data_IF_775749395329
#
_entry.id   IF_775749395329
#
_cell.length_a   1.000
_cell.length_b   1.000
_cell.length_c   1.000
_cell.angle_alpha   90.00
_cell.angle_beta   90.00
_cell.angle_gamma   90.00
#
_symmetry.space_group_name_H-M   'P 1'
#
loop_
_entity.id
_entity.type
_entity.pdbx_description
1 polymer ?
#
# COMPACT_ATOMS: atom_id res chain seq x y z
N UNK A 1 30.12 19.37 -49.21
CA UNK A 1 28.59 19.28 -49.03
C UNK A 1 27.86 19.01 -47.61
N UNK A 2 27.45 20.17 -46.97
CA UNK A 2 27.38 20.82 -45.65
C UNK A 2 26.52 19.68 -45.16
N UNK A 3 26.92 18.81 -43.92
CA UNK A 3 25.88 18.11 -43.11
C UNK A 3 24.77 18.75 -42.14
N UNK A 4 23.58 19.51 -42.14
CA UNK A 4 22.64 20.27 -41.21
C UNK A 4 21.97 18.89 -40.52
N UNK A 5 22.83 18.50 -39.84
CA UNK A 5 22.04 17.85 -38.66
C UNK A 5 20.69 19.18 -38.21
N UNK A 6 20.11 18.55 -37.33
CA UNK A 6 18.54 19.90 -37.13
C UNK A 6 18.81 19.73 -35.77
N UNK A 7 18.66 20.98 -35.54
CA UNK A 7 18.71 21.98 -33.83
C UNK A 7 17.42 21.88 -33.24
N UNK A 8 16.63 20.85 -33.57
CA UNK A 8 15.25 20.95 -33.56
C UNK A 8 14.10 20.16 -32.52
N UNK A 9 15.49 19.54 -31.61
CA UNK A 9 15.09 18.65 -30.61
C UNK A 9 15.21 19.18 -28.96
N UNK A 10 15.21 19.82 -29.08
CA UNK A 10 15.75 20.33 -27.43
C UNK A 10 15.09 21.38 -26.83
N UNK A 11 14.14 21.96 -27.91
CA UNK A 11 12.67 22.79 -26.89
C UNK A 11 11.75 22.67 -26.53
N UNK A 12 11.68 21.30 -26.27
CA UNK A 12 10.44 20.79 -25.53
C UNK A 12 10.56 20.80 -23.82
N UNK A 13 11.68 20.25 -23.55
CA UNK A 13 11.41 19.94 -22.03
C UNK A 13 11.62 21.26 -21.32
N UNK A 14 11.33 22.36 -20.87
CA UNK A 14 11.67 23.71 -20.66
C UNK A 14 10.51 24.61 -20.17
N UNK A 15 9.58 24.07 -20.11
CA UNK A 15 8.05 25.06 -20.09
C UNK A 15 7.46 24.48 -19.54
N UNK A 16 7.41 23.22 -18.58
CA UNK A 16 7.11 23.27 -17.37
C UNK A 16 6.87 23.52 -16.03
N UNK A 17 7.70 24.92 -16.30
CA UNK A 17 7.81 26.31 -15.10
C UNK A 17 6.60 26.81 -14.92
N UNK A 18 5.89 26.37 -13.89
CA UNK A 18 5.27 26.79 -12.96
C UNK A 18 3.86 28.02 -13.49
N UNK A 19 2.88 27.61 -14.32
CA UNK A 19 1.80 28.45 -14.09
C UNK A 19 0.99 27.79 -12.82
N UNK A 20 1.50 28.74 -11.38
CA UNK A 20 0.86 28.71 -10.49
C UNK A 20 -0.98 28.68 -10.78
N UNK A 21 -1.57 28.32 -11.10
CA UNK A 21 -2.92 27.98 -11.67
C UNK A 21 -3.55 28.89 -10.35
N UNK A 22 -3.82 29.93 -10.35
CA UNK A 22 -4.72 29.73 -8.91
C UNK A 22 -6.39 29.12 -9.38
N UNK A 23 -6.35 28.80 -8.46
CA UNK A 23 -7.32 27.50 -8.21
C UNK A 23 -8.85 28.30 -7.63
N UNK A 24 -9.59 28.46 -8.30
CA UNK A 24 -10.96 29.22 -8.25
C UNK A 24 -11.84 28.12 -6.72
N UNK A 25 -12.63 29.10 -5.99
CA UNK A 25 -12.94 28.23 -4.91
C UNK A 25 -14.03 27.13 -5.63
N UNK A 26 -14.00 26.80 -6.97
CA UNK A 26 -14.70 26.15 -7.92
C UNK A 26 -14.30 25.12 -8.01
N UNK A 27 -12.46 25.19 -8.44
CA UNK A 27 -11.77 24.13 -8.84
C UNK A 27 -11.07 23.24 -8.07
N UNK A 28 -11.33 23.06 -6.52
CA UNK A 28 -10.55 22.79 -5.41
C UNK A 28 -12.17 20.81 -5.65
N UNK A 29 -11.65 19.83 -5.05
CA UNK A 29 -12.20 18.45 -4.81
C UNK A 29 -12.27 18.64 -3.37
N UNK A 30 -13.78 18.86 -3.03
CA UNK A 30 -14.10 18.41 -1.73
C UNK A 30 -13.92 17.55 -0.98
N UNK A 31 -12.86 16.86 -0.47
CA UNK A 31 -12.57 15.48 0.31
C UNK A 31 -13.25 15.66 1.98
N UNK A 32 -13.77 14.33 2.14
CA UNK A 32 -14.08 13.87 3.83
C UNK A 32 -13.03 12.88 3.47
N UNK A 33 -12.43 13.16 4.94
CA UNK A 33 -11.14 12.03 5.32
C UNK A 33 -12.18 10.87 6.34
N UNK A 34 -12.15 9.58 6.45
CA UNK A 34 -12.43 8.49 6.92
C UNK A 34 -11.32 7.71 7.28
N UNK A 35 -11.65 7.79 9.04
CA UNK A 35 -10.43 7.46 9.75
C UNK A 35 -9.55 8.13 9.98
N UNK A 36 -9.51 9.03 11.04
CA UNK A 36 -8.42 9.74 11.33
C UNK A 36 -7.45 9.69 12.46
N UNK A 37 -7.27 8.19 12.51
CA UNK A 37 -5.68 8.00 13.47
C UNK A 37 -4.11 7.71 12.35
N UNK A 38 -3.59 7.52 12.67
CA UNK A 38 -2.07 7.64 12.28
C UNK A 38 -2.09 8.05 10.73
N UNK A 39 -2.53 7.39 9.94
CA UNK A 39 -2.53 7.14 8.54
C UNK A 39 -3.39 8.54 7.97
N UNK A 40 -4.50 8.32 8.48
CA UNK A 40 -5.46 9.67 8.10
C UNK A 40 -5.23 10.64 8.79
N UNK A 41 -4.03 10.76 9.90
CA UNK A 41 -3.64 11.77 10.35
C UNK A 41 -2.71 12.51 9.19
N UNK A 42 -1.72 11.83 8.63
CA UNK A 42 -0.96 12.04 7.44
C UNK A 42 -1.79 12.80 6.67
N UNK A 43 -3.43 11.58 5.71
CA UNK A 43 -3.83 12.21 4.66
C UNK A 43 -4.18 13.89 5.00
N UNK A 44 -4.68 14.03 6.70
CA UNK A 44 -5.41 15.08 6.41
C UNK A 44 -4.44 16.50 6.25
N UNK A 45 -3.10 15.88 6.56
CA UNK A 45 -1.96 17.16 6.56
C UNK A 45 -1.24 17.16 5.02
N UNK A 46 -1.60 16.35 4.32
CA UNK A 46 -1.77 16.44 2.60
C UNK A 46 -2.48 17.06 2.31
N UNK A 47 -3.92 16.30 2.39
CA UNK A 47 -4.69 17.59 1.73
C UNK A 47 -5.33 18.90 1.73
N UNK A 48 -4.84 19.23 3.55
CA UNK A 48 -4.89 20.84 3.62
C UNK A 48 -3.49 21.81 3.32
N UNK A 49 -2.48 20.46 2.42
CA UNK A 49 -1.42 21.50 1.74
C UNK A 49 -1.65 21.50 0.58
N UNK A 50 -2.70 20.69 -0.24
CA UNK A 50 -2.78 20.40 -1.50
C UNK A 50 -3.68 22.10 -2.39
N UNK A 51 -3.16 22.87 -3.07
CA UNK A 51 -4.03 23.64 -3.29
C UNK A 51 -5.47 23.06 -4.66
N UNK A 52 -5.64 22.08 -4.56
CA UNK A 52 -6.22 21.23 -5.39
C UNK A 52 -7.71 20.14 -4.90
N UNK A 53 -7.64 20.59 -3.57
CA UNK A 53 -8.35 19.62 -2.38
C UNK A 53 -9.01 20.67 -1.57
N UNK A 54 -10.17 20.46 -0.81
CA UNK A 54 -10.62 21.39 0.45
C UNK A 54 -11.03 20.16 1.06
N UNK A 55 -10.45 20.04 2.21
CA UNK A 55 -11.00 19.17 3.73
C UNK A 55 -12.12 19.76 3.81
N UNK A 56 -13.58 18.95 3.49
CA UNK A 56 -14.81 19.28 4.43
C UNK A 56 -15.81 18.56 5.10
N UNK A 57 -15.39 17.26 5.57
CA UNK A 57 -15.66 16.35 6.72
C UNK A 57 -14.45 15.68 6.96
N UNK A 58 -14.61 15.40 8.38
CA UNK A 58 -14.28 14.28 9.00
C UNK A 58 -14.77 13.31 10.05
N UNK A 59 -14.52 11.81 9.58
CA UNK A 59 -15.28 10.57 9.87
C UNK A 59 -14.14 9.87 11.04
N UNK A 60 -14.58 9.89 11.97
CA UNK A 60 -13.49 8.71 12.91
C UNK A 60 -15.14 8.50 13.73
N UNK A 61 -15.06 7.01 14.14
CA UNK A 61 -15.81 6.49 15.60
C UNK A 61 -15.37 7.10 16.86
N UNK A 62 -14.04 7.62 16.77
CA UNK A 62 -12.95 7.69 18.14
C UNK A 62 -13.79 9.49 18.25
N UNK A 63 -14.26 9.61 18.84
CA UNK A 63 -14.46 11.43 19.44
C UNK A 63 -13.29 12.11 19.63
N UNK A 64 -12.46 11.72 20.20
CA UNK A 64 -10.89 12.24 20.74
C UNK A 64 -10.23 12.22 19.09
N UNK A 65 -10.42 11.29 18.11
CA UNK A 65 -9.73 11.74 16.73
C UNK A 65 -10.22 12.86 15.92
N UNK A 66 -11.40 12.93 16.07
CA UNK A 66 -12.37 13.89 15.07
C UNK A 66 -12.00 14.94 15.79
N UNK A 67 -11.66 15.63 17.00
CA UNK A 67 -11.62 16.71 18.33
C UNK A 67 -9.70 17.22 17.34
N UNK A 68 -8.76 15.95 17.76
CA UNK A 68 -7.91 16.57 17.50
C UNK A 68 -7.47 16.76 15.63
N UNK A 69 -8.35 16.12 14.68
CA UNK A 69 -8.18 16.17 13.13
C UNK A 69 -8.36 17.96 13.05
N UNK A 70 -9.97 18.11 13.61
CA UNK A 70 -10.49 19.47 13.26
C UNK A 70 -9.56 20.62 14.12
N UNK A 71 -8.86 20.59 15.09
CA UNK A 71 -8.11 20.61 15.97
C UNK A 71 -6.44 21.05 14.56
N UNK A 72 -6.18 20.09 14.30
CA UNK A 72 -5.09 20.15 13.17
C UNK A 72 -5.77 20.80 11.79
N UNK A 73 -6.72 21.00 11.42
CA UNK A 73 -7.24 21.13 9.82
C UNK A 73 -7.28 23.26 10.33
N UNK A 74 -7.83 23.39 11.53
CA UNK A 74 -7.59 24.99 11.85
C UNK A 74 -6.85 25.43 11.70
N UNK A 75 -6.08 25.03 12.41
CA UNK A 75 -4.22 25.33 12.10
C UNK A 75 -4.05 25.46 10.94
N UNK A 76 -4.22 24.88 10.82
CA UNK A 76 -3.56 24.36 9.08
C UNK A 76 -4.04 25.53 7.80
N UNK A 77 -4.99 25.43 8.01
CA UNK A 77 -5.87 26.11 6.94
C UNK A 77 -6.94 27.40 7.13
N UNK A 78 -7.21 27.74 8.41
CA UNK A 78 -7.70 28.60 9.22
C UNK A 78 -9.55 28.42 8.50
N UNK A 79 -9.86 26.73 8.25
CA UNK A 79 -10.96 26.61 8.32
C UNK A 79 -11.52 25.16 8.85
N UNK A 80 -12.64 24.86 9.12
CA UNK A 80 -13.49 23.99 9.97
C UNK A 80 -13.89 23.40 8.72
N UNK A 81 -14.15 21.62 9.05
CA UNK A 81 -14.82 20.61 8.82
C UNK A 81 -16.43 20.51 8.75
N UNK A 82 -17.48 19.74 8.81
CA UNK A 82 -18.36 18.99 9.20
C UNK A 82 -17.52 17.43 10.14
N UNK A 83 -18.30 17.20 11.34
CA UNK A 83 -17.86 16.18 11.84
C UNK A 83 -18.35 14.97 11.76
N UNK A 84 -18.36 13.56 11.45
CA UNK A 84 -18.86 12.60 11.27
C UNK A 84 -18.87 11.24 12.40
N UNK A 85 -19.27 10.52 13.01
CA UNK A 85 -19.34 9.48 13.50
C UNK A 85 -19.12 8.19 12.60
N UNK A 86 -20.15 8.12 11.59
CA UNK A 86 -20.58 7.24 10.82
C UNK A 86 -20.34 7.55 9.61
N UNK A 87 -19.60 6.94 9.00
CA UNK A 87 -18.97 6.97 7.28
C UNK A 87 -20.53 7.36 6.15
N UNK A 88 -21.59 7.10 6.44
CA UNK A 88 -22.67 6.70 5.70
C UNK A 88 -23.33 8.02 5.85
N UNK A 89 -23.10 9.19 6.79
CA UNK A 89 -23.41 10.38 6.98
C UNK A 89 -22.84 11.26 6.39
N UNK A 90 -21.46 10.96 5.78
CA UNK A 90 -20.03 11.46 5.53
C UNK A 90 -20.73 11.41 3.80
N UNK A 91 -20.64 10.32 3.50
CA UNK A 91 -21.17 9.89 2.28
C UNK A 91 -22.79 10.12 1.40
N UNK A 92 -23.78 10.61 2.58
CA UNK A 92 -25.03 11.31 2.26
C UNK A 92 -24.47 13.17 1.97
N UNK A 93 -23.63 13.14 2.37
CA UNK A 93 -23.25 14.70 2.23
C UNK A 93 -22.93 15.49 0.47
N UNK A 94 -23.93 16.10 0.43
CA UNK A 94 -23.94 16.64 -0.77
C UNK A 94 -22.67 17.75 -1.28
N UNK A 95 -21.98 18.01 0.07
CA UNK A 95 -21.02 18.97 0.03
C UNK A 95 -19.34 17.67 -0.58
N UNK A 96 -19.46 16.57 0.16
CA UNK A 96 -18.50 15.87 -0.32
C UNK A 96 -18.68 15.27 -1.70
N UNK A 97 -17.03 15.41 -2.94
CA UNK A 97 -17.25 14.76 -3.96
C UNK A 97 -16.22 13.20 -4.17
N UNK A 98 -15.57 13.37 -2.93
CA UNK A 98 -14.71 12.61 -2.53
C UNK A 98 -13.92 12.16 -1.67
N UNK A 99 -13.86 10.64 -0.82
CA UNK A 99 -13.41 10.23 0.18
C UNK A 99 -12.14 10.10 -0.02
N UNK A 100 -11.56 9.83 1.21
CA UNK A 100 -10.15 9.50 1.38
C UNK A 100 -9.92 8.24 2.98
N UNK A 101 -10.32 7.04 2.76
CA UNK A 101 -10.67 6.07 3.28
C UNK A 101 -9.19 5.47 3.99
N UNK A 102 -8.99 5.46 5.32
CA UNK A 102 -7.70 5.23 6.25
C UNK A 102 -8.27 4.40 7.14
N UNK A 103 -9.32 3.69 6.96
CA UNK A 103 -9.92 2.48 8.44
C UNK A 103 -9.14 1.40 8.44
N UNK A 104 -9.36 0.82 9.35
CA UNK A 104 -8.81 -0.68 9.51
C UNK A 104 -9.16 -1.62 8.04
N UNK A 105 -8.34 -2.43 7.61
CA UNK A 105 -8.39 -2.99 6.68
C UNK A 105 -9.92 -4.03 6.02
N UNK A 106 -10.21 -4.40 7.02
CA UNK A 106 -12.04 -4.80 6.78
C UNK A 106 -12.85 -4.02 6.24
N UNK A 107 -12.74 -2.65 6.46
CA UNK A 107 -13.49 -1.72 6.19
C UNK A 107 -13.55 -1.22 4.43
N UNK A 108 -12.32 -1.29 4.09
CA UNK A 108 -11.67 -0.84 3.01
C UNK A 108 -12.53 -0.92 1.68
N UNK A 109 -13.16 -2.54 1.78
CA UNK A 109 -13.94 -2.33 0.63
C UNK A 109 -15.26 -2.09 0.81
N UNK A 110 -15.94 -2.31 1.83
CA UNK A 110 -17.43 -1.51 2.31
C UNK A 110 -17.47 -0.54 2.43
N UNK A 111 -16.98 0.45 2.87
CA UNK A 111 -16.60 1.76 2.56
C UNK A 111 -16.33 2.14 1.24
N UNK A 112 -15.16 2.07 0.39
CA UNK A 112 -15.22 1.77 -1.16
C UNK A 112 -16.64 2.10 -1.49
N UNK A 113 -17.34 0.98 -1.33
CA UNK A 113 -18.19 0.50 -1.98
C UNK A 113 -19.34 1.35 -2.05
N UNK A 114 -20.02 1.63 -0.77
CA UNK A 114 -20.86 2.42 0.09
C UNK A 114 -20.71 4.01 -0.87
N UNK A 115 -19.36 4.51 -0.51
CA UNK A 115 -18.88 5.72 -0.86
C UNK A 115 -19.48 5.78 -2.56
N UNK A 116 -18.68 4.69 -3.47
CA UNK A 116 -19.05 5.06 -4.78
C UNK A 116 -20.35 5.25 -5.72
N UNK A 117 -21.27 4.22 -4.86
CA UNK A 117 -22.54 3.79 -4.56
C UNK A 117 -23.54 4.92 -4.34
N UNK A 118 -22.65 6.03 -3.23
CA UNK A 118 -23.40 7.61 -3.05
C UNK A 118 -22.98 8.68 -3.91
N UNK A 119 -22.08 8.19 -5.22
CA UNK A 119 -21.75 9.25 -6.43
C UNK A 119 -20.67 9.91 -5.71
N UNK A 120 -19.31 8.91 -4.96
CA UNK A 120 -18.21 10.08 -4.51
C UNK A 120 -17.48 9.32 -5.23
N UNK A 121 -16.03 9.47 -5.13
CA UNK A 121 -14.99 8.85 -6.35
C UNK A 121 -14.08 8.71 -4.47
N UNK A 122 -13.11 7.79 -4.77
CA UNK A 122 -12.45 7.34 -3.56
C UNK A 122 -11.04 6.80 -3.53
N UNK A 123 -10.08 7.61 -3.33
CA UNK A 123 -9.08 7.60 -2.36
C UNK A 123 -8.79 6.22 -1.56
N UNK A 124 -8.69 4.79 -1.77
CA UNK A 124 -8.12 3.74 -0.54
C UNK A 124 -7.30 3.61 0.17
N UNK A 125 -7.00 3.35 1.33
CA UNK A 125 -5.43 2.85 1.58
C UNK A 125 -5.58 1.83 1.85
N UNK A 126 -3.95 1.03 1.03
CA UNK A 126 -3.63 -0.30 1.26
C UNK A 126 -3.41 -1.69 2.51
N UNK A 127 -4.24 -2.79 2.46
CA UNK A 127 -4.39 -3.11 0.93
C UNK A 127 -5.64 -2.88 0.47
N UNK A 128 -6.14 -3.01 -0.96
CA UNK A 128 -7.12 -2.40 -1.41
C UNK A 128 -8.72 -3.14 -0.76
N UNK A 129 -8.40 -4.35 -0.62
CA UNK A 129 -9.54 -5.06 0.10
C UNK A 129 -9.16 -6.06 1.43
N UNK A 130 -9.31 -6.58 2.02
CA UNK A 130 -9.75 -7.84 2.92
C UNK A 130 -9.40 -8.85 2.51
N UNK A 131 -10.32 -9.38 1.64
CA UNK A 131 -10.23 -11.01 0.95
C UNK A 131 -10.23 -10.92 -0.29
N UNK A 132 -10.40 -11.34 -1.33
CA UNK A 132 -10.21 -11.53 -2.28
C UNK A 132 -11.59 -10.99 -3.36
N UNK A 133 -12.96 -11.61 -2.77
CA UNK A 133 -14.55 -11.50 -2.96
C UNK A 133 -14.50 -10.27 -3.47
N UNK A 134 -13.93 -9.16 -1.91
CA UNK A 134 -14.13 -7.68 -1.91
C UNK A 134 -13.39 -6.80 -2.71
N UNK A 135 -11.99 -7.58 -3.26
CA UNK A 135 -11.80 -6.67 -4.67
C UNK A 135 -12.59 -6.45 -5.64
N UNK A 136 -12.92 -8.13 -5.65
CA UNK A 136 -13.45 -8.14 -7.31
C UNK A 136 -14.84 -7.03 -6.85
N UNK A 137 -15.87 -7.03 -6.01
CA UNK A 137 -16.71 -6.43 -6.25
C UNK A 137 -16.64 -4.82 -6.01
N UNK A 138 -15.37 -4.09 -5.16
CA UNK A 138 -14.68 -2.69 -5.53
C UNK A 138 -15.24 -2.56 -6.97
N UNK A 139 -14.15 -3.31 -7.73
CA UNK A 139 -14.08 -3.43 -9.18
C UNK A 139 -15.28 -2.93 -9.91
N UNK A 140 -16.29 -4.53 -10.03
CA UNK A 140 -17.05 -3.88 -10.04
C UNK A 140 -18.06 -3.02 -10.25
N UNK A 141 -17.97 -2.02 -9.00
CA UNK A 141 -18.84 -1.29 -8.30
C UNK A 141 -18.19 -0.04 -8.97
N UNK A 142 -17.18 -0.42 -8.74
CA UNK A 142 -16.13 1.18 -9.56
C UNK A 142 -16.60 1.08 -11.48
N UNK A 143 -16.83 0.14 -11.99
CA UNK A 143 -17.25 0.24 -13.47
C UNK A 143 -18.62 0.62 -13.32
N UNK A 144 -19.11 -0.10 -12.55
CA UNK A 144 -21.17 0.42 -12.88
C UNK A 144 -21.12 1.81 -12.54
N UNK A 145 -20.83 2.49 -11.31
CA UNK A 145 -20.86 3.78 -11.00
C UNK A 145 -20.00 4.70 -11.68
N UNK A 146 -18.94 4.11 -12.61
CA UNK A 146 -18.13 5.10 -13.41
C UNK A 146 -17.27 6.26 -12.42
N UNK A 147 -16.66 5.73 -11.04
CA UNK A 147 -16.36 6.64 -9.87
C UNK A 147 -14.62 6.15 -9.70
N UNK A 148 -14.23 7.10 -9.77
CA UNK A 148 -12.60 7.07 -9.53
C UNK A 148 -12.02 6.27 -8.28
N UNK A 149 -11.39 5.41 -8.53
CA UNK A 149 -11.03 4.54 -7.03
C UNK A 149 -9.42 3.97 -7.57
N UNK A 150 -8.42 4.83 -6.56
CA UNK A 150 -7.34 4.71 -6.26
C UNK A 150 -6.81 4.31 -5.21
N UNK A 151 -6.12 3.08 -4.83
CA UNK A 151 -5.25 2.88 -3.71
C UNK A 151 -4.50 3.27 -3.65
N UNK A 152 -3.94 3.78 -2.30
CA UNK A 152 -2.50 4.21 -2.06
C UNK A 152 -1.63 3.60 -1.53
N UNK A 153 -1.22 3.17 -3.08
CA UNK A 153 0.01 2.48 -3.28
C UNK A 153 1.38 3.58 -3.78
N UNK A 154 1.49 4.52 -3.26
CA UNK A 154 2.31 5.33 -3.53
C UNK A 154 3.63 5.01 -3.97
N UNK A 155 4.22 3.97 -4.30
CA UNK A 155 5.33 4.08 -4.62
C UNK A 155 5.16 3.84 -6.15
N UNK A 156 3.73 3.40 -6.99
CA UNK A 156 3.71 3.59 -8.02
C UNK A 156 3.76 4.90 -9.04
N UNK A 157 3.70 5.86 -7.89
CA UNK A 157 3.80 7.37 -8.24
C UNK A 157 5.54 7.86 -7.87
N UNK A 158 5.87 7.38 -7.67
CA UNK A 158 7.42 7.96 -7.51
C UNK A 158 8.26 7.78 -8.50
N UNK A 159 8.89 9.32 -8.83
CA UNK A 159 9.49 9.01 -10.38
C UNK A 159 10.43 8.18 -10.61
N UNK A 160 11.57 8.42 -9.30
CA UNK A 160 12.47 7.51 -9.96
C UNK A 160 12.06 5.70 -9.72
N UNK A 161 10.72 5.31 -9.01
CA UNK A 161 10.80 3.68 -9.33
C UNK A 161 10.15 3.58 -10.89
N UNK A 162 9.48 4.54 -11.03
CA UNK A 162 8.56 4.78 -12.59
C UNK A 162 9.54 4.91 -13.65
N UNK A 163 11.18 5.31 -13.51
CA UNK A 163 11.74 5.42 -14.64
C UNK A 163 12.52 3.88 -14.32
N UNK A 164 12.46 3.18 -12.83
CA UNK A 164 13.21 2.01 -13.26
C UNK A 164 11.96 0.74 -13.44
N UNK A 165 11.22 1.04 -13.35
CA UNK A 165 10.55 0.13 -14.06
C UNK A 165 10.58 0.09 -15.56
N UNK A 166 10.02 1.54 -16.00
CA UNK A 166 10.66 1.60 -17.74
C UNK A 166 11.80 0.95 -18.02
N UNK A 167 12.93 1.13 -17.31
CA UNK A 167 14.42 0.38 -17.52
C UNK A 167 14.26 -1.13 -17.75
N UNK A 168 13.50 -1.38 -16.61
CA UNK A 168 13.41 -2.79 -16.50
C UNK A 168 12.57 -3.49 -17.45
N UNK A 169 11.57 -3.11 -18.04
CA UNK A 169 10.41 -3.54 -18.80
C UNK A 169 11.06 -3.27 -20.64
N UNK A 170 11.93 -2.41 -20.40
CA UNK A 170 12.69 -2.07 -21.35
C UNK A 170 14.16 -2.64 -21.88
N UNK A 171 13.98 -3.90 -21.13
CA UNK A 171 15.17 -4.74 -21.11
C UNK A 171 16.39 -4.65 -20.44
N UNK A 172 16.09 -3.27 -19.58
CA UNK A 172 17.98 -3.08 -18.90
C UNK A 172 18.80 -4.29 -18.65
N UNK A 173 17.79 -5.46 -18.03
CA UNK A 173 18.44 -6.91 -16.89
C UNK A 173 17.89 -7.99 -17.99
N UNK A 174 17.60 -8.03 -19.34
CA UNK A 174 16.97 -9.38 -20.07
C UNK A 174 15.61 -9.58 -19.54
N UNK A 175 15.47 -9.93 -20.01
CA UNK A 175 13.61 -10.75 -19.66
C UNK A 175 13.41 -11.14 -18.25
N UNK A 176 12.81 -10.48 -16.83
CA UNK A 176 12.98 -10.94 -15.95
C UNK A 176 11.67 -12.40 -15.58
N UNK A 177 12.78 -13.17 -15.47
CA UNK A 177 12.09 -14.56 -14.72
C UNK A 177 11.86 -14.65 -13.77
N UNK A 178 12.45 -13.84 -12.40
CA UNK A 178 12.10 -13.93 -10.76
C UNK A 178 11.96 -12.21 -10.78
N UNK A 179 10.70 -12.01 -9.98
CA UNK A 179 10.81 -10.98 -8.68
C UNK A 179 10.30 -11.75 -7.12
N UNK A 180 11.64 -10.67 -6.60
CA UNK A 180 11.68 -10.81 -5.14
C UNK A 180 10.70 -9.82 -4.70
N UNK A 181 9.96 -9.85 -3.53
CA UNK A 181 9.78 -9.09 -2.58
C UNK A 181 10.15 -9.26 -1.03
N UNK A 182 10.73 -8.24 -0.45
CA UNK A 182 11.59 -8.59 0.89
C UNK A 182 10.82 -7.48 1.94
N UNK A 183 9.82 -7.59 3.36
CA UNK A 183 9.30 -6.97 4.56
C UNK A 183 9.70 -7.64 5.26
N UNK A 184 11.16 -6.93 5.91
CA UNK A 184 12.17 -7.31 6.98
C UNK A 184 11.86 -6.05 7.71
N UNK A 185 11.24 -6.19 8.29
CA UNK A 185 10.81 -4.65 9.18
C UNK A 185 10.34 -5.49 10.59
N UNK A 186 11.34 -5.21 11.23
CA UNK A 186 11.07 -5.63 13.37
C UNK A 186 9.95 -5.11 13.52
N UNK A 187 9.15 -6.03 14.25
CA UNK A 187 8.00 -6.22 14.59
C UNK A 187 8.37 -6.78 16.30
N UNK A 188 7.99 -5.62 17.55
CA UNK A 188 8.22 -6.13 18.95
C UNK A 188 6.48 -7.11 18.98
N UNK A 189 6.95 -7.98 19.99
CA UNK A 189 5.78 -8.62 20.76
C UNK A 189 4.46 -7.34 21.09
N UNK A 190 3.25 -7.70 20.84
CA UNK A 190 2.52 -6.85 21.20
C UNK A 190 1.63 -7.00 23.22
N UNK A 191 2.24 -8.47 23.34
CA UNK A 191 2.22 -8.72 24.73
C UNK A 191 0.38 -10.03 24.62
N UNK A 192 0.33 -9.34 25.89
CA UNK A 192 -1.22 -10.15 26.23
C UNK A 192 -2.29 -8.74 27.10
N UNK A 193 -3.54 -8.71 26.37
CA UNK A 193 -4.59 -7.86 27.40
C UNK A 193 -5.78 -8.33 27.78
N UNK A 194 -6.56 -8.28 28.47
CA UNK A 194 -7.91 -8.94 28.77
C UNK A 194 -8.44 -8.07 28.63
N UNK A 195 -9.78 -8.57 27.88
CA UNK A 195 -10.89 -7.96 27.35
C UNK A 195 -11.47 -6.52 28.41
N UNK A 196 -12.07 -5.53 28.16
CA UNK A 196 -12.48 -4.48 28.59
C UNK A 196 -13.69 -3.86 28.55
N UNK A 197 -13.97 -2.96 29.20
CA UNK A 197 -15.26 -2.02 28.80
C UNK A 197 -14.56 -1.08 27.39
N UNK A 198 -15.51 -0.70 26.32
CA UNK A 198 -15.49 0.16 25.33
C UNK A 198 -15.09 1.80 25.98
N UNK A 199 -13.66 2.20 25.69
CA UNK A 199 -13.68 3.64 26.27
C UNK A 199 -14.62 4.62 25.76
N UNK A 200 -14.88 5.55 26.75
CA UNK A 200 -15.77 6.82 26.53
C UNK A 200 -15.47 7.37 25.38
N UNK A 201 -16.64 7.40 24.50
CA UNK A 201 -16.65 8.48 23.11
C UNK A 201 -15.87 7.29 21.88
N UNK A 202 -15.99 6.08 21.89
CA UNK A 202 -15.72 5.16 20.64
C UNK A 202 -16.45 4.02 20.84
N UNK A 203 -17.20 4.44 19.14
CA UNK A 203 -18.48 3.86 19.18
C UNK A 203 -17.70 2.13 18.81
N UNK A 204 -17.61 1.07 19.32
CA UNK A 204 -16.76 -0.22 19.19
C UNK A 204 -17.83 -0.68 17.97
N UNK A 205 -19.12 -0.69 18.23
CA UNK A 205 -19.72 -1.29 16.98
C UNK A 205 -19.74 -0.61 15.46
N UNK A 206 -19.43 -0.07 15.18
CA UNK A 206 -18.87 1.23 13.71
C UNK A 206 -17.07 0.50 13.94
N UNK A 207 -16.61 0.43 14.59
CA UNK A 207 -15.21 -0.17 14.50
C UNK A 207 -15.39 -1.31 13.82
N UNK A 208 -16.24 -2.69 14.61
CA UNK A 208 -16.05 -3.96 14.22
C UNK A 208 -16.52 -4.34 12.85
N UNK A 209 -18.14 -2.97 12.49
CA UNK A 209 -18.50 -3.00 11.35
C UNK A 209 -18.74 -4.87 10.52
N UNK A 210 -18.34 -5.03 9.77
CA UNK A 210 -18.14 -6.02 8.89
C UNK A 210 -17.38 -7.51 9.69
N UNK A 211 -16.63 -7.18 10.46
CA UNK A 211 -15.61 -8.36 10.46
C UNK A 211 -16.45 -8.67 12.23
N UNK A 212 -16.46 -10.08 12.42
CA UNK A 212 -17.27 -10.43 13.54
C UNK A 212 -17.02 -9.31 14.71
N UNK A 213 -18.13 -9.58 15.68
CA UNK A 213 -18.05 -8.70 17.36
C UNK A 213 -17.51 -9.40 18.27
N UNK A 214 -16.75 -8.75 18.91
CA UNK A 214 -15.99 -9.45 20.17
C UNK A 214 -16.03 -8.29 21.08
N UNK A 215 -15.73 -8.63 22.01
CA UNK A 215 -15.69 -7.57 23.43
C UNK A 215 -14.11 -6.46 22.79
N UNK A 216 -13.98 -5.64 23.58
CA UNK A 216 -13.51 -4.50 23.04
C UNK A 216 -11.86 -4.82 24.08
N UNK A 217 -11.24 -5.10 23.11
CA UNK A 217 -9.94 -5.66 23.81
C UNK A 217 -8.69 -4.22 23.25
N UNK A 218 -7.95 -3.52 24.37
CA UNK A 218 -7.11 -2.53 23.56
C UNK A 218 -6.06 -3.12 22.82
N UNK A 219 -5.56 -4.54 22.51
CA UNK A 219 -4.74 -5.10 21.82
C UNK A 219 -5.82 -4.84 20.50
N UNK A 220 -6.93 -5.16 19.79
CA UNK A 220 -7.49 -5.11 18.79
C UNK A 220 -7.98 -3.49 18.21
N UNK A 221 -7.25 -2.66 18.96
CA UNK A 221 -7.86 -1.24 18.52
C UNK A 221 -6.56 -0.34 18.33
N UNK A 222 -6.77 0.46 17.82
CA UNK A 222 -5.64 1.31 17.34
C UNK A 222 -4.48 0.61 15.96
N UNK A 223 -3.80 0.41 16.15
CA UNK A 223 -2.38 -0.13 15.20
C UNK A 223 -2.60 -1.73 15.09
N UNK A 224 -2.69 -2.26 16.22
CA UNK A 224 -2.79 -3.79 16.55
C UNK A 224 -3.63 -4.48 15.69
N UNK A 225 -4.52 -3.88 15.18
CA UNK A 225 -5.97 -4.37 14.71
C UNK A 225 -5.48 -5.10 13.47
N UNK A 226 -4.18 -4.79 12.73
CA UNK A 226 -3.29 -5.64 11.53
C UNK A 226 -2.75 -7.20 12.12
N UNK A 227 -2.64 -7.72 12.98
CA UNK A 227 -2.24 -8.82 13.40
C UNK A 227 -3.14 -9.86 13.92
N UNK A 228 -4.59 -9.09 13.49
CA UNK A 228 -5.71 -10.53 14.21
C UNK A 228 -6.67 -10.10 12.85
N UNK A 229 -6.85 -11.77 12.46
CA UNK A 229 -7.48 -12.52 11.17
C UNK A 229 -8.64 -11.90 10.69
N UNK A 230 -9.55 -11.07 11.61
CA UNK A 230 -10.66 -10.86 11.34
C UNK A 230 -10.87 -9.17 10.90
N UNK A 231 -9.78 -8.60 11.74
CA UNK A 231 -9.60 -7.31 10.95
C UNK A 231 -8.41 -6.80 10.18
N UNK A 232 -7.23 -7.32 10.29
CA UNK A 232 -5.91 -7.31 9.74
C UNK A 232 -5.90 -8.53 8.75
N UNK A 233 -4.32 -8.51 7.86
CA UNK A 233 -3.93 -9.30 6.93
C UNK A 233 -2.12 -9.88 7.47
N UNK A 234 -2.05 -9.26 8.87
CA UNK A 234 -0.91 -9.38 8.62
C UNK A 234 0.28 -8.58 8.10
N UNK A 235 1.20 -8.95 8.15
CA UNK A 235 2.49 -7.61 7.87
C UNK A 235 2.35 -7.81 6.16
N UNK A 236 2.21 -9.30 6.05
CA UNK A 236 2.47 -9.61 4.42
C UNK A 236 1.46 -8.47 3.68
N UNK A 237 -0.01 -8.39 4.44
CA UNK A 237 -0.82 -7.22 4.05
C UNK A 237 -0.70 -5.65 4.85
N UNK A 238 -0.09 -5.63 5.50
CA UNK A 238 0.47 -4.61 6.40
C UNK A 238 1.65 -3.88 5.43
N UNK A 239 2.40 -3.86 5.95
CA UNK A 239 4.00 -3.06 4.62
C UNK A 239 4.00 -4.31 3.82
N UNK A 240 3.94 -5.35 3.49
CA UNK A 240 4.49 -6.48 2.69
C UNK A 240 3.80 -6.07 1.46
N UNK A 241 2.22 -5.29 0.75
CA UNK A 241 1.60 -5.35 -0.42
C UNK A 241 1.93 -4.05 -1.17
N UNK A 242 2.73 -3.32 -0.36
CA UNK A 242 3.88 -2.30 -1.25
C UNK A 242 4.78 -3.02 -2.13
N UNK A 243 5.54 -4.11 -1.16
CA UNK A 243 7.04 -4.58 -2.01
C UNK A 243 5.94 -5.52 -3.03
N UNK A 244 5.18 -6.39 -2.93
CA UNK A 244 4.09 -7.35 -3.43
C UNK A 244 4.19 -6.13 -4.77
N UNK A 245 2.90 -5.69 -4.69
CA UNK A 245 2.63 -4.65 -5.94
C UNK A 245 3.82 -4.03 -7.09
N UNK A 246 4.96 -3.62 -6.09
CA UNK A 246 6.03 -3.44 -7.32
C UNK A 246 6.70 -4.68 -7.48
N UNK A 247 6.77 -5.89 -6.85
CA UNK A 247 7.40 -7.44 -7.22
C UNK A 247 6.28 -7.42 -8.39
N UNK A 248 5.38 -7.79 -8.28
CA UNK A 248 4.15 -7.65 -9.29
C UNK A 248 4.59 -6.76 -10.35
N UNK A 249 4.72 -5.62 -10.54
CA UNK A 249 5.10 -4.57 -11.67
C UNK A 249 6.19 -5.17 -12.52
N UNK A 250 7.54 -5.15 -11.57
CA UNK A 250 8.54 -5.75 -12.01
C UNK A 250 8.54 -6.88 -12.93
N UNK A 251 7.33 -7.77 -13.11
CA UNK A 251 7.03 -8.81 -13.99
C UNK A 251 5.75 -8.64 -15.02
N UNK A 252 5.83 -6.94 -15.42
CA UNK A 252 4.65 -6.37 -15.98
C UNK A 252 3.75 -6.87 -15.87
N UNK A 253 2.97 -6.46 -14.81
CA UNK A 253 1.71 -6.58 -13.54
C UNK A 253 1.09 -8.14 -14.50
N UNK A 254 1.43 -9.24 -13.91
CA UNK A 254 0.30 -10.29 -14.66
C UNK A 254 -0.83 -10.68 -13.79
N UNK A 255 -1.44 -11.01 -14.21
CA UNK A 255 -2.77 -11.62 -13.61
C UNK A 255 -2.49 -12.57 -12.23
N UNK A 256 -3.88 -13.38 -12.31
CA UNK A 256 -3.50 -14.49 -11.31
C UNK A 256 -2.17 -15.28 -11.11
N UNK A 257 -1.36 -16.24 -10.62
CA UNK A 257 -0.37 -16.74 -10.67
C UNK A 257 -1.78 -18.69 -10.95
N UNK A 258 -0.37 -19.29 -11.65
CA UNK A 258 -0.95 -21.36 -11.55
C UNK A 258 -0.81 -21.11 -10.39
N UNK A 259 -0.24 -20.77 -9.42
CA UNK A 259 -0.26 -21.81 -8.18
C UNK A 259 0.32 -20.78 -7.22
N UNK A 260 0.02 -20.96 -5.72
CA UNK A 260 0.57 -20.00 -4.79
C UNK A 260 0.79 -21.10 -3.65
N UNK A 261 2.31 -20.81 -2.79
CA UNK A 261 2.31 -21.21 -1.44
C UNK A 261 2.66 -20.58 -0.95
N UNK A 262 2.72 -20.86 0.56
CA UNK A 262 3.25 -19.53 1.34
C UNK A 262 3.09 -20.73 2.81
N UNK A 263 4.63 -20.51 3.62
CA UNK A 263 4.87 -21.23 5.03
C UNK A 263 5.59 -19.99 6.12
N UNK A 264 5.22 -20.73 7.30
CA UNK A 264 5.64 -19.85 8.25
C UNK A 264 5.04 -19.81 9.49
N UNK A 265 5.89 -18.76 10.61
CA UNK A 265 4.61 -18.84 11.50
C UNK A 265 4.91 -18.05 12.57
N UNK A 266 4.68 -17.78 13.73
CA UNK A 266 5.06 -17.04 15.03
C UNK A 266 6.03 -17.60 15.91
N UNK A 267 7.74 -17.24 15.95
CA UNK A 267 8.48 -17.31 16.32
C UNK A 267 9.02 -16.24 17.24
N UNK A 268 9.76 -16.75 18.42
CA UNK A 268 10.86 -16.33 19.39
C UNK A 268 10.20 -15.32 20.66
N UNK A 269 8.55 -15.69 20.75
CA UNK A 269 7.96 -14.59 21.75
C UNK A 269 6.18 -15.08 20.84
N UNK A 270 5.77 -15.25 22.44
CA UNK A 270 3.96 -15.56 22.27
C UNK A 270 3.45 -14.17 22.89
N UNK A 271 2.48 -14.18 22.05
CA UNK A 271 1.65 -12.66 22.59
C UNK A 271 -0.07 -13.23 21.41
N UNK A 272 -0.75 -12.36 21.89
CA UNK A 272 -2.40 -12.58 21.05
C UNK A 272 -2.34 -12.43 20.07
N UNK A 273 -1.33 -11.29 19.41
CA UNK A 273 -1.00 -11.58 17.54
C UNK A 273 -1.67 -12.94 16.97
N UNK A 274 -2.16 -13.61 16.22
CA UNK A 274 -2.73 -14.29 15.19
C UNK A 274 -2.01 -14.51 14.13
N UNK A 275 -1.39 -13.46 13.41
CA UNK A 275 -1.24 -13.52 11.96
C UNK A 275 0.72 -13.85 12.56
N UNK A 276 1.36 -14.67 11.44
CA UNK A 276 2.90 -15.18 11.42
C UNK A 276 3.59 -13.54 11.46
N UNK A 277 4.86 -14.20 12.02
CA UNK A 277 5.59 -12.62 11.86
C UNK A 277 6.45 -13.39 11.00
N UNK A 278 7.04 -14.60 10.66
CA UNK A 278 7.61 -14.69 9.17
C UNK A 278 6.75 -15.55 8.61
N UNK A 279 7.05 -15.40 7.10
CA UNK A 279 6.47 -15.93 6.39
C UNK A 279 6.82 -15.75 4.83
N UNK A 280 7.33 -16.68 3.89
CA UNK A 280 7.89 -17.35 3.20
C UNK A 280 6.71 -17.58 1.90
N UNK A 281 6.54 -16.78 0.95
CA UNK A 281 5.60 -17.38 -0.37
C UNK A 281 6.13 -17.48 -1.58
N UNK A 282 5.89 -17.79 -2.23
CA UNK A 282 6.15 -18.61 -3.74
C UNK A 282 4.82 -18.32 -5.21
N UNK A 283 4.63 -18.18 -5.99
CA UNK A 283 3.69 -17.70 -6.78
C UNK A 283 4.17 -17.84 -7.96
N UNK A 284 4.07 -19.30 -8.68
CA UNK A 284 4.08 -19.16 -9.78
C UNK A 284 3.42 -18.93 -11.15
N UNK A 285 3.64 -18.24 -12.28
CA UNK A 285 3.26 -18.09 -13.29
C UNK A 285 3.63 -18.26 -14.51
N UNK A 286 3.78 -19.79 -14.81
CA UNK A 286 4.57 -20.69 -15.61
C UNK A 286 6.25 -19.80 -15.97
N UNK A 287 6.29 -19.24 -17.00
CA UNK A 287 7.79 -19.33 -17.40
C UNK A 287 8.38 -17.88 -15.99
N UNK A 288 7.53 -17.40 -15.18
CA UNK A 288 7.89 -16.43 -14.34
C UNK A 288 7.68 -17.08 -12.78
N UNK A 289 8.80 -16.29 -11.82
CA UNK A 289 8.19 -17.10 -10.60
C UNK A 289 7.77 -15.33 -9.82
N UNK A 290 7.52 -14.86 -8.73
CA UNK A 290 7.61 -14.36 -7.88
C UNK A 290 7.30 -14.90 -6.45
N UNK A 291 8.52 -13.94 -5.43
CA UNK A 291 8.95 -14.74 -4.01
C UNK A 291 8.36 -13.75 -3.26
N UNK A 292 7.95 -14.06 -1.94
CA UNK A 292 7.84 -12.79 -1.31
C UNK A 292 8.44 -13.18 0.17
N UNK A 293 8.89 -12.35 1.07
CA UNK A 293 9.52 -13.16 2.28
C UNK A 293 9.23 -11.37 3.69
N UNK A 294 8.26 -11.88 4.30
CA UNK A 294 8.30 -11.40 5.74
C UNK A 294 9.07 -11.92 6.82
N UNK A 295 9.98 -10.84 7.32
CA UNK A 295 10.87 -11.18 8.74
C UNK A 295 10.34 -9.84 9.46
N UNK A 296 9.79 -10.59 10.38
CA UNK A 296 9.61 -9.76 11.53
C UNK A 296 10.07 -9.70 12.73
N UNK A 297 11.08 -10.37 12.70
CA UNK A 297 12.25 -10.76 13.90
C UNK A 297 13.67 -10.05 13.32
N UNK A 298 14.71 -10.25 14.42
CA UNK A 298 15.77 -9.53 13.79
C UNK A 298 16.56 -10.76 12.56
N UNK A 299 16.93 -9.51 11.97
CA UNK A 299 17.74 -10.25 10.38
C UNK A 299 18.84 -9.05 9.87
N UNK A 300 19.16 -9.81 8.24
CA UNK A 300 19.71 -8.91 8.00
C UNK A 300 19.24 -8.55 6.76
N UNK A 301 19.59 -7.54 5.53
CA UNK A 301 19.40 -7.03 4.27
C UNK A 301 19.76 -7.89 3.19
N UNK A 302 19.20 -7.64 2.11
CA UNK A 302 19.48 -8.88 0.98
C UNK A 302 19.79 -7.79 -0.15
N UNK A 303 20.64 -8.31 -0.78
CA UNK A 303 20.56 -7.24 -2.51
C UNK A 303 22.47 -7.07 -2.71
N UNK A 304 22.84 -6.01 -3.11
CA UNK A 304 24.55 -5.53 -3.67
C UNK A 304 25.26 -6.21 -2.54
N UNK A 305 26.41 -6.96 -3.24
CA UNK A 305 27.16 -7.51 -2.05
C UNK A 305 27.92 -6.41 -1.19
N UNK A 306 27.63 -6.42 -0.07
CA UNK A 306 28.20 -5.44 1.00
C UNK A 306 29.96 -6.10 1.24
N UNK A 307 31.07 -5.79 0.71
CA UNK A 307 32.16 -6.24 1.53
C UNK A 307 32.08 -6.35 2.65
N UNK A 308 31.31 -6.81 3.39
CA UNK A 308 31.82 -6.81 4.62
C UNK A 308 33.29 -6.82 5.24
N UNK A 309 33.59 -5.93 5.85
CA UNK A 309 34.63 -5.84 6.61
C UNK A 309 34.12 -6.14 8.16
N UNK A 310 34.56 -7.10 8.66
CA UNK A 310 34.26 -7.76 9.55
C UNK A 310 34.78 -6.81 10.92
N UNK A 311 33.94 -5.82 11.73
CA UNK A 311 34.35 -4.77 12.26
C UNK A 311 33.75 -5.42 13.47
N UNK A 312 34.11 -6.23 14.35
CA UNK A 312 33.86 -6.61 16.14
C UNK A 312 32.52 -5.68 16.42
N UNK A 313 31.66 -6.40 17.36
CA UNK A 313 31.28 -4.81 17.64
C UNK A 313 31.75 -4.87 19.04
N UNK A 314 31.91 -3.50 19.16
CA UNK A 314 32.10 -3.11 20.44
C UNK A 314 31.93 -3.06 21.29
N UNK A 315 32.02 -4.09 22.80
CA UNK A 315 31.39 -3.92 24.01
C UNK A 315 30.73 -3.09 24.42
N UNK A 316 29.98 -2.58 24.98
CA UNK A 316 29.36 -1.08 25.68
C UNK A 316 28.46 -0.94 25.15
N UNK A 317 27.70 -0.78 23.83
CA UNK A 317 26.77 0.75 23.24
C UNK A 317 25.12 -0.24 23.61
N UNK A 318 24.87 0.83 24.27
CA UNK A 318 23.47 0.58 24.28
C UNK A 318 22.90 0.99 23.28
N UNK A 319 21.50 0.46 22.99
CA UNK A 319 20.70 0.65 21.88
C UNK A 319 20.33 2.24 21.92
N UNK A 320 20.63 2.67 20.70
CA UNK A 320 19.63 4.26 20.55
C UNK A 320 18.57 3.91 20.10
N UNK A 321 17.38 4.80 21.18
CA UNK A 321 15.45 4.57 20.91
C UNK A 321 15.37 5.38 19.61
N UNK A 322 15.93 6.18 18.89
CA UNK A 322 15.34 6.75 17.65
C UNK A 322 16.23 5.91 15.83
N UNK A 323 14.70 5.80 15.55
CA UNK A 323 15.10 5.39 13.94
C UNK A 323 15.79 6.37 13.04
N UNK A 324 17.09 6.86 12.94
CA UNK A 324 18.09 7.64 12.31
C UNK A 324 16.83 7.90 11.25
N UNK A 325 17.00 9.14 11.15
CA UNK A 325 16.37 9.63 9.81
C UNK A 325 17.69 9.28 8.45
N UNK A 326 16.63 8.48 7.90
CA UNK A 326 17.52 7.72 6.86
C UNK A 326 18.48 8.53 5.56
N UNK A 327 19.63 9.12 5.54
CA UNK A 327 20.44 9.95 4.58
C UNK A 327 20.11 8.99 3.79
N UNK A 328 19.63 9.15 1.97
CA UNK A 328 19.87 8.94 1.19
C UNK A 328 21.56 8.30 0.87
N UNK A 329 21.92 7.31 0.18
CA UNK A 329 23.35 6.85 -0.03
C UNK A 329 23.52 7.48 -1.21
N UNK A 330 24.91 8.15 -1.23
CA UNK A 330 25.08 8.80 -2.46
C UNK A 330 25.45 7.86 -3.67
N UNK A 331 25.48 8.46 -4.66
CA UNK A 331 25.58 7.56 -6.25
C UNK A 331 26.82 6.53 -6.20
N UNK A 332 26.47 5.50 -6.49
CA UNK A 332 27.49 4.58 -6.58
C UNK A 332 27.32 3.30 -5.21
N UNK A 333 27.19 3.92 -4.00
CA UNK A 333 26.85 3.16 -2.78
C UNK A 333 26.19 1.81 -2.86
N UNK A 334 26.39 0.82 -2.81
CA UNK A 334 25.33 -0.62 -2.42
C UNK A 334 24.25 -0.17 -2.14
N UNK A 335 23.19 -0.61 -2.77
CA UNK A 335 21.65 -1.03 -1.58
C UNK A 335 21.53 -1.92 -1.22
N UNK A 336 21.19 -1.86 0.24
CA UNK A 336 21.15 -2.92 0.98
C UNK A 336 19.39 -2.99 1.37
N UNK A 337 18.69 -4.24 1.18
CA UNK A 337 17.40 -4.53 0.78
C UNK A 337 17.21 -4.97 2.09
N UNK A 338 16.51 -4.52 2.45
CA UNK A 338 15.38 -4.76 3.98
C UNK A 338 13.80 -4.61 3.78
N UNK A 339 13.73 -3.83 3.29
CA UNK A 339 11.82 -3.32 3.03
C UNK A 339 12.05 -2.95 1.14
N UNK A 340 11.84 -3.73 0.66
CA UNK A 340 12.30 -3.55 -0.94
C UNK A 340 12.06 -4.61 -1.91
N UNK A 341 12.75 -5.05 -2.55
CA UNK A 341 12.47 -5.55 -4.20
C UNK A 341 13.76 -5.97 -4.84
N UNK A 342 13.95 -7.12 -5.38
CA UNK A 342 15.32 -7.61 -5.84
C UNK A 342 14.24 -8.21 -7.36
N UNK A 343 14.92 -7.91 -9.11
CA UNK A 343 14.97 -8.51 -9.79
C UNK A 343 15.80 -9.30 -10.49
N UNK A 344 15.84 -10.52 -10.99
CA UNK A 344 16.71 -11.41 -11.68
C UNK A 344 16.19 -11.26 -13.12
N UNK A 345 16.87 -11.06 -13.94
CA UNK A 345 16.69 -10.79 -15.39
C UNK A 345 17.62 -11.96 -15.87
N UNK A 346 17.48 -12.62 -17.29
CA UNK A 346 18.42 -13.03 -18.48
C UNK A 346 19.89 -12.42 -18.37
N UNK A 347 19.98 -11.15 -18.35
CA UNK A 347 21.09 -10.73 -19.07
C UNK A 347 21.66 -9.65 -17.09
N UNK A 348 20.82 -9.96 -16.17
CA UNK A 348 21.60 -9.28 -15.21
C UNK A 348 20.29 -9.06 -13.57
N UNK A 349 20.68 -8.52 -12.53
CA UNK A 349 19.22 -8.21 -11.54
C UNK A 349 19.61 -6.92 -11.50
N UNK A 350 18.19 -6.80 -10.56
CA UNK A 350 18.14 -5.20 -10.42
C UNK A 350 18.15 -5.81 -8.67
N UNK A 351 18.40 -3.66 -7.89
CA UNK A 351 17.64 -4.17 -6.28
C UNK A 351 16.96 -2.43 -6.28
N UNK A 352 15.79 -2.48 -5.67
CA UNK A 352 15.17 -0.99 -5.59
C UNK A 352 14.64 -1.16 -4.25
N UNK A 353 14.49 0.62 -3.62
CA UNK A 353 13.83 0.70 -1.83
C UNK A 353 13.84 2.20 -2.06
N UNK A 354 13.14 2.40 -0.88
CA UNK A 354 13.00 3.82 -1.17
C UNK A 354 14.30 4.81 -0.78
N UNK A 355 15.31 4.08 -0.93
CA UNK A 355 16.76 4.73 -1.28
C UNK A 355 17.12 5.17 -2.75
N UNK A 356 16.59 4.01 -3.39
CA UNK A 356 17.11 4.25 -5.13
C UNK A 356 16.73 2.77 -5.70
N UNK A 357 17.07 2.52 -6.64
CA UNK A 357 17.85 1.84 -7.92
C UNK A 357 18.65 1.64 -8.33
N UNK A 358 19.18 0.21 -7.89
CA UNK A 358 20.64 -0.35 -8.96
C UNK A 358 20.20 -1.56 -9.92
N UNK A 359 20.75 -1.15 -10.99
CA UNK A 359 21.05 -2.78 -12.19
C UNK A 359 22.29 -2.97 -12.45
N UNK A 360 22.73 -4.24 -12.64
CA UNK A 360 23.68 -4.73 -12.32
C UNK A 360 24.03 -5.84 -13.77
N UNK A 361 24.64 -5.63 -14.49
CA UNK A 361 24.72 -6.57 -15.86
C UNK A 361 26.25 -8.10 -15.74
N UNK A 362 25.39 -8.66 -16.27
CA UNK A 362 26.87 -9.35 -16.79
C UNK A 362 27.58 -10.38 -15.26
N UNK A 363 28.29 -11.34 -15.74
CA UNK A 363 29.16 -12.22 -14.52
C UNK A 363 29.57 -11.13 -13.74
N UNK A 364 30.58 -10.23 -14.38
CA UNK A 364 31.42 -9.07 -13.51
C UNK A 364 29.98 -8.13 -12.47
N UNK A 365 29.03 -8.05 -12.69
CA UNK A 365 28.34 -7.24 -11.92
C UNK A 365 28.35 -6.13 -11.96
N UNK A 366 28.43 -5.74 -13.07
CA UNK A 366 28.18 -3.88 -13.78
C UNK A 366 27.59 -3.36 -13.37
N UNK A 367 27.78 -2.59 -12.93
CA UNK A 367 26.73 -1.28 -12.29
C UNK A 367 26.23 -0.65 -13.70
N UNK A 368 24.91 -0.79 -14.11
CA UNK A 368 24.35 -0.18 -15.95
C UNK A 368 23.67 1.16 -15.33
N UNK A 369 23.09 0.92 -14.26
CA UNK A 369 22.09 2.04 -13.69
C UNK A 369 22.22 2.50 -12.22
N UNK A 370 21.96 3.05 -12.01
CA UNK A 370 21.65 3.89 -10.56
C UNK A 370 21.47 5.44 -10.17
N UNK A 371 19.19 4.82 -9.78
CA UNK A 371 18.69 6.19 -9.71
C UNK A 371 18.37 6.27 -8.11
N UNK A 372 18.17 7.77 -7.56
CA UNK A 372 18.42 8.02 -6.28
C UNK A 372 16.47 8.81 -6.40
N UNK A 373 15.91 8.98 -4.85
CA UNK A 373 15.09 10.06 -5.33
C UNK A 373 15.42 11.62 -4.93
N UNK A 374 14.70 12.42 -5.85
CA UNK A 374 14.59 13.96 -5.71
C UNK A 374 14.85 14.35 -4.11
N UNK A 375 15.24 15.24 -3.79
CA UNK A 375 14.98 15.82 -2.04
C UNK A 375 14.06 16.44 -2.23
N UNK A 376 13.13 16.23 -1.47
CA UNK A 376 11.83 17.10 -0.78
C UNK A 376 10.75 16.16 -1.55
N UNK A 377 11.23 15.00 -2.34
CA UNK A 377 9.91 13.94 -3.01
C UNK A 377 8.82 13.57 -1.85
N UNK A 378 7.88 14.09 -1.84
CA UNK A 378 6.47 12.99 -1.21
C UNK A 378 5.82 12.60 -1.95
N UNK A 379 5.85 11.09 -2.29
CA UNK A 379 5.19 9.97 -3.08
C UNK A 379 3.78 10.03 -2.51
N UNK A 380 3.37 9.92 -1.85
CA UNK A 380 2.22 10.09 -0.86
C UNK A 380 1.25 11.13 -1.61
N UNK A 381 1.96 12.43 -1.49
CA UNK A 381 1.38 14.13 -2.16
C UNK A 381 1.30 13.79 -3.50
N UNK A 382 2.10 13.36 -4.27
CA UNK A 382 2.11 13.55 -5.89
C UNK A 382 1.00 11.84 -6.43
N UNK A 383 1.12 11.03 -5.42
CA UNK A 383 -0.29 10.08 -5.23
C UNK A 383 -1.37 10.45 -5.14
N UNK A 384 -1.94 11.28 -4.33
CA UNK A 384 -3.52 12.09 -4.05
C UNK A 384 -3.13 13.31 -4.90
N UNK A 385 -2.83 13.97 -5.47
CA UNK A 385 -2.54 14.71 -6.69
C UNK A 385 -3.01 14.10 -8.16
N UNK A 386 -2.17 12.70 -7.92
CA UNK A 386 -2.72 12.34 -9.34
C UNK A 386 -4.28 11.83 -8.90
N UNK A 387 -4.43 10.96 -8.05
CA UNK A 387 -6.25 11.08 -7.93
C UNK A 387 -7.13 11.82 -8.44
N UNK A 388 -6.69 13.47 -7.62
CA UNK A 388 -7.15 14.57 -7.76
C UNK A 388 -7.73 15.16 -9.18
N UNK A 389 -6.26 14.77 -9.67
CA UNK A 389 -6.25 14.97 -11.57
C UNK A 389 -7.04 13.91 -12.02
N UNK A 390 -7.25 12.69 -12.01
CA UNK A 390 -7.90 11.79 -12.58
C UNK A 390 -9.87 12.12 -12.02
N UNK A 391 -9.91 12.36 -10.62
CA UNK A 391 -11.60 12.65 -10.14
C UNK A 391 -11.74 13.99 -11.53
N UNK A 392 -11.48 15.09 -11.79
CA UNK A 392 -11.12 16.31 -12.67
C UNK A 392 -11.28 15.28 -13.90
N UNK A 393 -10.66 14.70 -14.28
CA UNK A 393 -10.64 14.12 -16.34
C UNK A 393 -11.14 13.00 -16.16
N UNK A 394 -12.28 12.50 -15.33
CA UNK A 394 -12.91 11.52 -15.28
C UNK A 394 -12.25 9.70 -16.41
N UNK A 395 -10.77 9.88 -16.37
CA UNK A 395 -10.25 9.21 -16.92
C UNK A 395 -9.31 8.04 -15.89
N UNK A 396 -10.18 6.93 -15.00
CA UNK A 396 -9.55 6.16 -14.28
C UNK A 396 -8.35 5.12 -14.57
N UNK A 397 -7.94 5.50 -16.16
CA UNK A 397 -7.07 4.96 -16.54
C UNK A 397 -5.80 5.94 -16.65
N UNK A 398 -5.95 7.22 -15.62
CA UNK A 398 -4.63 7.84 -15.54
C UNK A 398 -4.30 7.65 -14.38
N UNK A 399 -5.12 6.83 -13.10
CA UNK A 399 -4.70 6.71 -11.92
C UNK A 399 -3.44 5.42 -12.05
N UNK A 400 -2.67 6.10 -11.20
CA UNK A 400 -1.37 4.96 -11.28
C UNK A 400 -1.55 3.98 -10.12
N UNK A 401 -2.45 3.95 -9.26
CA UNK A 401 -2.93 2.23 -8.48
C UNK A 401 -4.24 1.69 -8.94
N UNK A 402 -4.98 2.12 -9.78
CA UNK A 402 -6.20 1.78 -10.17
C UNK A 402 -6.55 0.32 -9.58
N UNK A 403 -8.26 0.21 -9.23
CA UNK A 403 -8.37 -1.03 -8.63
C UNK A 403 -7.94 -2.07 -9.52
N UNK A 404 -8.50 -2.09 -10.51
CA UNK A 404 -8.22 -3.46 -11.30
C UNK A 404 -6.69 -4.26 -10.93
N UNK A 405 -5.65 -3.22 -10.75
CA UNK A 405 -4.17 -3.68 -10.77
C UNK A 405 -4.09 -3.95 -9.12
N UNK A 406 -4.31 -2.58 -8.22
CA UNK A 406 -3.86 -2.84 -6.97
C UNK A 406 -4.98 -4.16 -6.07
N UNK A 407 -6.34 -4.55 -6.36
CA UNK A 407 -6.79 -5.61 -6.20
C UNK A 407 -6.12 -7.14 -6.73
N UNK A 408 -5.16 -7.00 -7.84
CA UNK A 408 -4.46 -8.43 -8.19
C UNK A 408 -3.10 -8.45 -7.08
N UNK A 409 -2.85 -6.95 -6.62
CA UNK A 409 -1.13 -6.92 -5.67
C UNK A 409 -1.82 -7.47 -4.44
N UNK A 410 -2.96 -7.10 -4.00
CA UNK A 410 -3.51 -7.51 -2.63
C UNK A 410 -4.18 -9.07 -2.55
N UNK A 411 -4.66 -9.26 -4.11
CA UNK A 411 -5.02 -10.56 -3.87
C UNK A 411 -3.75 -12.05 -3.36
N UNK A 412 -2.29 -11.25 -4.16
CA UNK A 412 -0.97 -12.37 -3.85
C UNK A 412 -1.15 -12.64 -2.60
N UNK A 413 -1.29 -10.98 -1.46
CA UNK A 413 -1.14 -11.37 -0.02
C UNK A 413 -2.08 -12.23 0.93
N UNK A 414 -3.45 -12.43 -0.21
CA UNK A 414 -4.27 -13.20 0.56
C UNK A 414 -4.02 -14.61 0.25
N UNK A 415 -3.69 -15.00 -1.07
CA UNK A 415 -3.36 -16.00 -1.44
C UNK A 415 -1.94 -16.92 -0.73
N UNK A 416 -1.05 -16.10 -0.27
CA UNK A 416 -0.25 -16.68 1.01
C UNK A 416 -0.80 -16.56 2.00
N UNK A 417 -1.64 -16.06 2.78
CA UNK A 417 -2.48 -15.77 4.11
C UNK A 417 -3.36 -17.31 3.87
N UNK A 418 -4.42 -17.70 2.29
CA UNK A 418 -4.88 -18.64 2.37
C UNK A 418 -4.09 -20.24 2.62
N UNK A 419 -2.86 -19.75 1.72
CA UNK A 419 -2.08 -21.20 2.05
C UNK A 419 -1.45 -21.23 2.91
N UNK A 420 -0.88 -20.54 3.54
CA UNK A 420 -0.22 -20.12 5.35
C UNK A 420 -1.70 -21.55 6.16
N UNK A 421 -2.94 -20.73 6.18
CA UNK A 421 -3.93 -21.16 7.20
C UNK A 421 -4.49 -22.41 6.51
N UNK A 422 -4.24 -23.02 5.51
CA UNK A 422 -4.82 -24.17 5.07
C UNK A 422 -3.53 -25.52 4.81
N UNK A 423 -2.06 -24.36 4.92
CA UNK A 423 -0.88 -25.47 5.16
C UNK A 423 -0.41 -26.54 4.04
N UNK A 424 -0.86 -26.24 2.79
CA UNK A 424 -0.94 -26.25 1.38
C UNK A 424 -0.70 -25.35 0.12
N UNK A 425 0.01 -25.92 -0.92
CA UNK A 425 0.18 -25.41 -1.79
C UNK A 425 -1.81 -24.95 -2.46
N UNK A 426 -2.02 -24.35 -3.47
CA UNK A 426 -2.91 -23.81 -3.79
C UNK A 426 -2.75 -24.15 -5.57
N UNK A 427 -3.48 -24.35 -6.14
CA UNK A 427 -3.81 -24.50 -7.94
C UNK A 427 -4.94 -23.41 -7.98
N UNK A 428 -4.70 -22.46 -9.01
CA UNK A 428 -5.63 -21.92 -9.05
C UNK A 428 -6.40 -22.25 -10.80
N UNK A 429 -8.05 -21.82 -10.57
CA UNK A 429 -8.38 -22.23 -12.28
C UNK A 429 -8.01 -20.96 -12.60
N UNK A 430 -8.71 -20.21 -14.03
CA UNK A 430 -8.51 -19.10 -14.20
C UNK A 430 -9.01 -18.33 -13.60
N UNK A 431 -8.84 -17.34 -12.90
CA UNK A 431 -9.40 -16.68 -12.30
C UNK A 431 -8.73 -16.93 -10.66
N UNK A 432 -9.55 -16.20 -9.94
CA UNK A 432 -9.35 -16.59 -8.39
C UNK A 432 -10.18 -17.50 -7.71
N UNK A 433 -9.96 -18.80 -8.21
CA UNK A 433 -10.53 -19.66 -7.56
C UNK A 433 -9.67 -20.83 -7.62
N UNK A 434 -9.72 -22.07 -6.48
CA UNK A 434 -9.15 -22.71 -6.70
C UNK A 434 -9.32 -24.43 -7.04
N UNK A 435 -8.28 -24.80 -7.66
CA UNK A 435 -9.02 -26.11 -8.36
C UNK A 435 -9.30 -27.26 -7.13
N UNK A 436 -10.07 -28.22 -7.30
CA UNK A 436 -10.83 -29.19 -6.39
C UNK A 436 -10.44 -28.61 -4.60
N UNK A 437 -10.23 -27.46 -4.53
CA UNK A 437 -9.83 -27.60 -2.93
C UNK A 437 -11.23 -25.86 -2.12
N UNK A 438 -12.20 -27.09 -2.14
CA UNK A 438 -13.43 -26.24 -1.73
C UNK A 438 -13.24 -25.64 0.16
N UNK A 439 -12.19 -25.70 1.01
CA UNK A 439 -12.01 -25.24 2.13
C UNK A 439 -11.09 -23.87 1.59
N UNK A 440 -10.14 -23.82 0.89
CA UNK A 440 -9.84 -22.72 0.48
C UNK A 440 -10.63 -21.52 -0.06
N UNK A 441 -11.92 -22.03 -1.16
CA UNK A 441 -12.12 -21.48 -1.73
C UNK A 441 -13.25 -20.88 -0.72
N UNK A 442 -13.64 -21.30 0.69
CA UNK A 442 -14.12 -20.71 1.17
C UNK A 442 -13.40 -19.18 2.20
N UNK A 443 -12.26 -19.10 2.10
CA UNK A 443 -12.00 -18.03 2.21
C UNK A 443 -10.84 -17.00 1.29
N UNK A 444 -11.86 -16.76 0.19
CA UNK A 444 -12.06 -15.88 -0.72
C UNK A 444 -12.72 -15.19 -0.25
N UNK A 445 -13.78 -15.65 0.44
CA UNK A 445 -14.63 -14.57 1.20
C UNK A 445 -14.67 -14.37 2.65
N UNK A 446 -15.64 -13.92 2.96
CA UNK A 446 -15.98 -14.09 5.18
C UNK A 446 -17.07 -14.15 5.39
N UNK A 447 -17.69 -14.30 6.47
CA UNK A 447 -19.15 -14.02 6.88
C UNK A 447 -19.28 -12.96 7.23
N UNK A 448 -20.24 -11.76 6.74
CA UNK A 448 -20.55 -10.56 6.96
C UNK A 448 -21.24 -10.36 8.59
N UNK A 449 -20.78 -9.28 9.24
CA UNK A 449 -21.78 -9.18 9.82
C UNK A 449 -22.60 -8.43 9.67
N UNK A 450 -23.99 -8.43 9.65
CA UNK A 450 -25.20 -7.78 9.41
C UNK A 450 -25.36 -6.21 10.05
N UNK A 451 -25.78 -5.10 9.54
CA UNK A 451 -25.81 -5.09 8.06
C UNK A 451 -24.90 -4.66 7.12
N UNK A 452 -23.43 -4.90 7.77
CA UNK A 452 -22.46 -4.82 7.32
C UNK A 452 -22.13 -5.85 6.22
N UNK A 453 -22.68 -5.68 5.30
CA UNK A 453 -22.19 -6.93 3.81
C UNK A 453 -21.94 -6.63 2.77
N UNK A 454 -20.72 -6.73 2.33
CA UNK A 454 -20.45 -6.65 1.12
C UNK A 454 -21.40 -7.39 0.04
N UNK A 455 -21.68 -6.40 -1.00
CA UNK A 455 -22.56 -7.39 -1.89
C UNK A 455 -22.38 -6.50 -3.66
#
# INVERSE_FOLDING_TARGET
MTNRTSRRFFLGAATAAAASRIWGANDRVNVAIVGLGGRGSSHLKIYSNLPEARVVGLCDIDQSARERAQATLLKNTGEKAKEFEDMRQAFADPEVQAVSIATPNHWHALAAIWAMRAGKDVYGEKPACYNIYEGQKMLEVARQTARMLQIGSQHRSTPFKMRAMESIHGGLIGDVHLSKGLCFKRRASIGHKPDSPTPAGVNWDLFRGPAPMRPFNELRFKYNWHWFWDTGNGDIGNQGVHEMGIARWGLSDPQFPQTAYAQGGKYAYQDDQETPNTLLASYNYGPKELVFEVRGLLTGAEGAAVKRSARAPAEGATAPSASPVATVPSKGAPLDVMVGNLFYGTEGWAAMNDQGFQAFKGESNELVADERPEKGHDATALHMQNFLAACRSRNYKELHDEIANAYLSASLCHLANISYRVGRKLTLTPGPRFAHDPEADKMLTRDYRKPYVVA
#
